data_IF_431682022219
#
_entry.id   IF_431682022219
#
_cell.length_a   1.000
_cell.length_b   1.000
_cell.length_c   1.000
_cell.angle_alpha   90.00
_cell.angle_beta   90.00
_cell.angle_gamma   90.00
#
_symmetry.space_group_name_H-M   'P 1'
#
loop_
_entity.id
_entity.type
_entity.pdbx_description
1 polymer ?
#
# COMPACT_ATOMS: atom_id res chain seq x y z
N UNK A 1 2.97 15.53 -28.29
CA UNK A 1 3.28 15.14 -27.22
C UNK A 1 2.49 14.38 -25.87
N UNK A 2 2.99 12.77 -25.59
CA UNK A 2 2.35 12.00 -25.08
C UNK A 2 2.38 12.10 -23.72
N UNK A 3 1.58 12.61 -23.13
CA UNK A 3 1.48 12.75 -21.75
C UNK A 3 0.73 11.49 -21.17
N UNK A 4 1.37 10.78 -21.01
CA UNK A 4 0.90 9.33 -20.05
C UNK A 4 0.20 10.30 -18.95
N UNK A 5 -1.01 10.42 -18.67
CA UNK A 5 -1.71 10.87 -17.47
C UNK A 5 -2.37 10.04 -16.81
N UNK A 6 -1.17 8.55 -16.20
CA UNK A 6 -1.54 8.08 -15.05
C UNK A 6 -1.36 8.17 -14.00
N UNK A 7 -2.71 9.12 -13.44
CA UNK A 7 -2.37 9.19 -11.83
C UNK A 7 -1.43 7.73 -11.03
N UNK A 8 -0.90 8.73 -10.62
CA UNK A 8 -0.36 6.87 -9.52
C UNK A 8 -1.66 6.49 -8.27
N UNK A 9 -1.75 5.06 -8.12
CA UNK A 9 -2.43 4.14 -7.60
C UNK A 9 -2.63 4.57 -6.07
N UNK A 10 -3.52 3.97 -5.13
CA UNK A 10 -3.36 4.44 -3.94
C UNK A 10 -3.85 2.97 -3.15
N UNK A 11 -3.59 2.54 -2.20
CA UNK A 11 -4.61 2.03 -1.27
C UNK A 11 -5.33 2.47 -0.23
N UNK A 12 -6.24 2.41 -0.32
CA UNK A 12 -7.28 2.75 0.12
C UNK A 12 -7.97 1.87 1.16
N UNK A 13 -8.33 2.09 3.05
CA UNK A 13 -9.21 1.80 3.62
C UNK A 13 -10.29 2.78 4.09
N UNK A 14 -11.74 1.99 3.73
CA UNK A 14 -12.75 2.53 3.55
C UNK A 14 -13.08 3.26 5.55
N UNK A 15 -14.41 3.85 5.24
CA UNK A 15 -14.43 4.54 7.11
C UNK A 15 -15.70 3.72 7.24
N UNK A 16 -16.32 2.90 6.87
CA UNK A 16 -17.82 2.11 6.73
C UNK A 16 -17.44 1.94 7.98
N UNK A 17 -18.49 1.09 8.76
CA UNK A 17 -18.19 0.06 10.05
C UNK A 17 -17.94 -1.02 9.70
N UNK A 18 -17.71 -1.74 8.93
CA UNK A 18 -16.91 -2.90 8.42
C UNK A 18 -16.30 -2.21 7.40
N UNK A 19 -14.99 -1.75 7.30
CA UNK A 19 -13.87 -1.14 5.97
C UNK A 19 -13.72 -2.25 5.36
N UNK A 20 -13.24 -2.35 4.18
CA UNK A 20 -12.98 -2.62 2.99
C UNK A 20 -11.55 -2.16 2.84
N UNK A 21 -10.70 -2.90 2.16
CA UNK A 21 -9.46 -2.67 1.54
C UNK A 21 -9.80 -2.85 -0.18
N UNK A 22 -9.51 -1.76 -0.66
CA UNK A 22 -9.29 -1.23 -2.17
C UNK A 22 -8.29 -0.56 -2.77
N UNK A 23 -8.12 -0.76 -3.80
CA UNK A 23 -6.91 0.24 -4.33
C UNK A 23 -7.61 0.84 -5.76
N UNK A 24 -7.34 2.22 -5.67
CA UNK A 24 -7.31 3.23 -6.94
C UNK A 24 -6.71 4.22 -6.84
N UNK A 25 -6.68 5.23 -8.26
CA UNK A 25 -6.32 6.62 -8.72
C UNK A 25 -7.14 7.36 -8.20
N UNK A 26 -8.20 7.41 -7.72
CA UNK A 26 -9.01 8.41 -7.36
C UNK A 26 -9.84 7.98 -5.31
N UNK A 27 -8.82 8.25 -4.81
CA UNK A 27 -9.34 7.83 -3.66
C UNK A 27 -10.35 9.01 -2.71
N UNK A 28 -11.42 8.75 -2.45
CA UNK A 28 -12.43 9.54 -1.90
C UNK A 28 -11.67 10.60 -1.15
N UNK A 29 -12.28 11.55 -0.69
CA UNK A 29 -12.03 12.65 0.12
C UNK A 29 -11.40 12.33 1.60
N UNK A 30 -12.40 11.88 2.53
CA UNK A 30 -12.13 11.40 3.38
C UNK A 30 -11.60 10.04 3.90
N UNK A 31 -11.14 9.14 2.93
CA UNK A 31 -10.69 7.90 3.23
C UNK A 31 -9.23 7.82 3.57
N UNK A 32 -8.70 6.73 4.43
CA UNK A 32 -7.17 6.29 4.94
C UNK A 32 -6.75 5.89 3.62
N UNK A 33 -5.78 6.29 3.77
CA UNK A 33 -5.02 6.20 1.44
C UNK A 33 -3.31 6.10 2.20
N UNK A 34 -2.75 5.00 1.52
CA UNK A 34 -1.26 4.87 1.77
C UNK A 34 -0.75 4.90 -0.06
N UNK A 35 1.16 5.46 -0.26
CA UNK A 35 1.12 5.40 -1.79
C UNK A 35 1.35 7.14 -1.74
N UNK A 36 1.78 7.10 -3.13
CA UNK A 36 1.86 6.49 -4.30
C UNK A 36 2.13 5.33 -4.61
N UNK A 37 1.68 4.61 -5.17
CA UNK A 37 2.24 3.23 -5.49
C UNK A 37 3.06 3.56 -7.09
N UNK A 38 4.03 2.48 -7.21
CA UNK A 38 4.33 3.14 -8.27
C UNK A 38 3.87 2.43 -9.87
N UNK A 39 3.03 1.53 -9.61
CA UNK A 39 1.42 0.70 -10.30
C UNK A 39 0.50 -0.15 -9.93
N UNK A 40 -0.37 -0.33 -10.59
CA UNK A 40 -1.42 -0.49 -9.58
C UNK A 40 -1.30 -2.29 -9.38
N UNK A 41 -0.47 -2.42 -10.50
CA UNK A 41 0.31 -3.90 -9.66
C UNK A 41 0.49 -4.61 -8.14
N UNK A 42 1.52 -3.27 -7.77
CA UNK A 42 2.54 -3.60 -6.53
C UNK A 42 1.04 -2.87 -5.60
N UNK A 43 0.38 -1.85 -5.72
CA UNK A 43 -1.14 -1.63 -4.79
C UNK A 43 -1.89 -3.42 -5.03
N UNK A 44 -2.27 -3.27 -5.30
CA UNK A 44 -2.69 -4.76 -5.35
C UNK A 44 -1.98 -5.87 -4.84
N UNK A 45 -0.46 -6.38 -5.20
CA UNK A 45 0.18 -7.23 -4.11
C UNK A 45 0.01 -6.99 -2.70
N UNK A 46 0.15 -5.35 -1.97
CA UNK A 46 0.07 -5.39 -0.83
C UNK A 46 -1.58 -6.09 -0.65
N UNK A 47 -2.29 -5.08 -1.37
CA UNK A 47 -3.67 -5.39 -1.19
C UNK A 47 -3.49 -6.64 -0.75
N UNK A 48 -3.73 -7.61 -1.98
CA UNK A 48 -3.75 -8.93 -1.54
C UNK A 48 -3.32 -9.71 -0.37
N UNK A 49 -1.84 -9.15 0.11
CA UNK A 49 -0.67 -9.86 1.45
C UNK A 49 -1.84 -9.13 2.48
N UNK A 50 -2.23 -8.44 2.86
CA UNK A 50 -2.90 -7.84 3.68
C UNK A 50 -4.20 -8.40 3.86
N UNK A 51 -4.90 -9.33 3.40
CA UNK A 51 -6.28 -9.87 2.77
C UNK A 51 -5.97 -11.41 3.10
N UNK A 52 -4.89 -11.79 2.49
CA UNK A 52 -4.43 -13.37 3.36
C UNK A 52 -3.91 -13.20 4.56
N UNK A 53 -3.48 -12.08 5.19
CA UNK A 53 -2.99 -12.16 6.61
C UNK A 53 -4.07 -11.91 7.79
N UNK A 54 -4.42 -10.95 6.82
CA UNK A 54 -5.36 -10.38 8.51
C UNK A 54 -6.87 -10.44 8.12
N UNK A 55 -7.05 -11.31 6.78
CA UNK A 55 -8.64 -11.88 6.49
C UNK A 55 -9.78 -10.17 6.16
N UNK A 56 -8.61 -9.33 5.73
CA UNK A 56 -9.70 -7.82 5.31
C UNK A 56 -10.33 -7.90 3.97
N UNK A 57 -12.01 -7.71 4.29
CA UNK A 57 -12.31 -7.70 2.72
C UNK A 57 -12.28 -6.89 2.14
N UNK A 58 -12.22 -6.76 0.80
CA UNK A 58 -12.49 -5.67 -0.50
C UNK A 58 -13.78 -5.89 -1.11
N UNK A 59 -14.56 -6.81 -0.82
CA UNK A 59 -16.16 -7.02 -1.44
C UNK A 59 -16.76 -5.22 -1.48
N UNK A 60 -17.44 -4.99 -2.67
CA UNK A 60 -18.28 -3.95 -2.72
C UNK A 60 -19.32 -4.30 -1.79
N UNK A 61 -20.12 -4.82 -1.95
CA UNK A 61 -21.15 -4.93 -0.81
C UNK A 61 -21.12 -6.23 0.32
N UNK A 62 -22.17 -6.57 1.39
CA UNK A 62 -22.33 -7.23 2.39
C UNK A 62 -23.32 -8.61 2.30
N UNK A 63 -22.72 -9.52 1.69
CA UNK A 63 -23.75 -10.45 1.45
C UNK A 63 -24.30 -11.46 2.20
N UNK A 64 -25.38 -11.69 2.78
CA UNK A 64 -25.08 -12.53 4.35
C UNK A 64 -25.16 -13.89 3.83
N UNK A 65 -25.20 -14.60 3.35
CA UNK A 65 -24.49 -15.81 2.88
C UNK A 65 -23.01 -16.18 3.28
N UNK A 66 -22.12 -14.84 2.82
CA UNK A 66 -20.38 -15.05 2.45
C UNK A 66 -20.66 -14.80 1.20
N UNK A 67 -18.93 -14.48 1.08
CA UNK A 67 -18.41 -14.10 -0.15
C UNK A 67 -18.04 -14.87 -0.37
N UNK A 68 -17.09 -15.40 -1.94
CA UNK A 68 -16.67 -16.01 -2.76
C UNK A 68 -15.01 -15.93 -1.64
N UNK A 69 -14.21 -14.92 -1.44
CA UNK A 69 -13.36 -14.78 -0.97
C UNK A 69 -13.34 -15.06 0.46
N UNK A 70 -14.29 -15.05 1.25
CA UNK A 70 -14.42 -15.77 2.76
C UNK A 70 -13.93 -17.36 2.28
N UNK A 71 -15.23 -18.28 1.15
CA UNK A 71 -14.75 -19.31 0.99
C UNK A 71 -13.80 -19.94 0.75
N UNK A 72 -12.92 -19.29 0.20
CA UNK A 72 -11.19 -19.18 -0.01
C UNK A 72 -10.48 -19.08 1.18
N UNK A 73 -11.00 -18.49 1.85
CA UNK A 73 -9.98 -18.31 3.25
C UNK A 73 -9.46 -16.50 3.36
N UNK A 74 -9.40 -16.25 2.11
CA UNK A 74 -9.04 -14.93 1.78
C UNK A 74 -9.84 -13.35 2.52
N UNK A 75 -10.77 -13.42 3.37
CA UNK A 75 -11.30 -13.02 4.26
C UNK A 75 -11.96 -13.71 5.56
N UNK A 76 -12.20 -13.07 6.45
CA UNK A 76 -12.43 -12.81 7.45
C UNK A 76 -14.22 -13.43 7.59
N UNK A 77 -14.86 -13.00 6.85
CA UNK A 77 -16.35 -13.35 6.69
C UNK A 77 -17.09 -12.04 7.51
N UNK A 78 -16.87 -11.09 7.51
CA UNK A 78 -17.36 -9.60 8.56
C UNK A 78 -19.14 -9.15 8.04
N UNK A 79 -19.38 -10.52 6.80
CA UNK A 79 -21.03 -9.97 6.49
C UNK A 79 -21.70 -10.88 7.24
N UNK A 80 -21.32 -12.18 7.55
CA UNK A 80 -22.04 -13.16 8.62
C UNK A 80 -21.41 -12.95 10.09
N UNK A 81 -19.87 -12.84 10.24
CA UNK A 81 -20.02 -12.69 11.94
C UNK A 81 -18.85 -11.28 12.32
N UNK A 82 -19.05 -10.19 12.26
CA UNK A 82 -18.10 -9.25 12.45
C UNK A 82 -17.23 -9.23 13.76
N UNK A 83 -17.30 -10.39 14.52
CA UNK A 83 -16.56 -9.91 15.84
C UNK A 83 -15.06 -10.61 15.79
N UNK A 84 -14.39 -9.48 15.91
CA UNK A 84 -13.17 -9.55 16.06
C UNK A 84 -12.55 -8.91 14.93
N UNK A 85 -13.24 -8.22 13.72
CA UNK A 85 -12.96 -7.81 12.62
C UNK A 85 -12.50 -6.69 12.51
N UNK A 86 -12.46 -5.53 13.24
CA UNK A 86 -12.07 -4.38 14.13
C UNK A 86 -10.54 -4.53 14.38
N UNK A 87 -10.28 -5.57 15.11
CA UNK A 87 -8.95 -5.83 15.66
C UNK A 87 -7.93 -6.15 14.32
N UNK A 88 -8.39 -7.33 13.42
CA UNK A 88 -7.82 -7.41 12.15
C UNK A 88 -7.59 -5.81 11.18
N UNK A 89 -8.61 -5.49 11.08
CA UNK A 89 -8.52 -3.91 10.25
C UNK A 89 -7.72 -3.15 11.24
N UNK A 90 -7.44 -2.74 12.82
CA UNK A 90 -6.27 -1.92 13.50
C UNK A 90 -5.05 -3.15 13.01
N UNK A 91 -4.96 -3.91 12.91
CA UNK A 91 -3.35 -5.05 12.65
C UNK A 91 -2.98 -4.27 11.17
N UNK A 92 -3.63 -4.35 10.44
CA UNK A 92 -3.36 -4.20 8.70
C UNK A 92 -3.41 -3.02 9.11
N UNK A 93 -3.76 -1.93 9.59
CA UNK A 93 -3.46 -0.30 9.54
C UNK A 93 -2.44 -0.08 10.21
N UNK A 94 -2.03 -0.60 11.12
CA UNK A 94 -0.31 -0.66 12.12
C UNK A 94 0.83 -1.17 10.69
N UNK A 95 0.52 -2.24 10.23
CA UNK A 95 1.23 -2.35 8.86
C UNK A 95 1.50 -1.31 8.26
N UNK A 96 0.64 -1.01 7.75
CA UNK A 96 0.83 -0.08 6.16
C UNK A 96 1.04 0.99 7.31
N UNK A 97 0.95 1.64 8.73
CA UNK A 97 1.43 2.57 8.91
C UNK A 97 2.90 2.41 9.38
N UNK A 98 3.51 1.31 9.33
CA UNK A 98 5.43 1.01 9.63
C UNK A 98 5.70 0.11 10.11
N UNK A 99 4.54 -0.71 11.57
CA UNK A 99 5.05 -1.42 11.67
C UNK A 99 4.95 -3.20 11.44
N UNK A 100 5.65 -3.26 10.18
CA UNK A 100 5.55 -4.36 9.08
C UNK A 100 6.71 -5.06 9.55
N UNK A 101 7.74 -4.93 10.49
CA UNK A 101 9.09 -5.10 10.99
C UNK A 101 9.10 -6.67 10.79
N UNK A 102 8.16 -7.46 11.77
CA UNK A 102 7.84 -9.10 11.54
C UNK A 102 7.32 -9.55 10.17
N UNK A 103 6.47 -8.79 9.83
CA UNK A 103 5.83 -9.43 8.29
C UNK A 103 6.59 -9.08 7.22
N UNK A 104 7.80 -8.26 7.55
CA UNK A 104 9.03 -8.16 6.48
C UNK A 104 9.91 -9.00 6.57
N UNK A 105 10.36 -9.53 7.73
CA UNK A 105 11.26 -10.87 8.36
C UNK A 105 11.13 -11.77 7.73
N UNK A 106 9.69 -12.21 7.42
CA UNK A 106 8.75 -13.46 7.54
C UNK A 106 8.68 -13.88 6.19
N UNK A 107 8.37 -12.34 5.06
CA UNK A 107 8.43 -12.19 3.33
C UNK A 107 9.86 -13.07 2.81
N UNK A 108 11.19 -12.30 4.02
CA UNK A 108 12.07 -12.64 3.36
C UNK A 108 12.77 -13.78 3.46
N UNK A 109 11.89 -14.73 4.38
CA UNK A 109 12.56 -16.05 4.91
C UNK A 109 11.60 -16.59 3.66
N UNK A 110 11.00 -16.54 3.11
CA UNK A 110 9.92 -17.32 2.52
C UNK A 110 10.71 -16.85 0.94
N UNK A 111 11.07 -15.79 0.45
CA UNK A 111 11.95 -15.44 -0.70
C UNK A 111 12.74 -16.18 -0.75
N UNK A 112 14.03 -16.02 0.21
CA UNK A 112 15.14 -17.00 0.81
C UNK A 112 14.98 -18.20 0.08
N UNK A 113 13.84 -18.84 0.84
CA UNK A 113 13.24 -20.91 0.61
C UNK A 113 13.00 -21.09 -0.40
N UNK A 114 12.74 -19.56 -1.69
CA UNK A 114 11.86 -20.32 -2.72
C UNK A 114 13.10 -20.11 -3.28
N UNK A 115 14.03 -18.99 -3.04
CA UNK A 115 15.03 -18.84 -4.10
C UNK A 115 16.24 -20.27 -4.42
N UNK A 116 16.40 -20.76 -3.12
CA UNK A 116 17.16 -22.05 -2.93
C UNK A 116 16.48 -23.09 -3.29
N UNK A 117 14.97 -23.25 -2.89
CA UNK A 117 14.30 -24.62 -4.08
C UNK A 117 14.24 -23.94 -5.71
N UNK A 118 15.26 -23.10 -6.05
CA UNK A 118 15.21 -22.79 -7.18
C UNK A 118 13.87 -22.34 -8.09
N UNK A 119 12.78 -21.76 -7.33
CA UNK A 119 11.58 -21.21 -7.98
C UNK A 119 11.79 -19.75 -7.96
N UNK A 120 12.43 -19.38 -8.96
CA UNK A 120 12.91 -17.86 -9.20
C UNK A 120 11.56 -17.27 -9.21
N UNK A 121 10.53 -17.46 -9.72
CA UNK A 121 8.63 -16.77 -9.88
C UNK A 121 8.10 -16.65 -8.53
N UNK A 122 8.65 -17.42 -7.92
CA UNK A 122 7.82 -17.09 -6.32
C UNK A 122 9.05 -15.81 -5.54
N UNK A 123 10.07 -16.42 -5.66
CA UNK A 123 11.12 -15.33 -4.86
C UNK A 123 10.75 -14.19 -5.39
N UNK A 124 10.53 -13.75 -6.63
CA UNK A 124 10.84 -12.98 -7.47
C UNK A 124 9.04 -12.14 -6.87
N UNK A 125 8.53 -12.79 -7.19
CA UNK A 125 6.71 -12.52 -6.33
C UNK A 125 6.83 -11.90 -4.78
N UNK A 126 7.68 -12.84 -4.23
CA UNK A 126 7.65 -12.32 -2.72
C UNK A 126 8.60 -10.56 -2.75
N UNK A 127 9.64 -11.29 -3.60
CA UNK A 127 10.48 -9.49 -3.78
C UNK A 127 9.89 -8.32 -3.57
N UNK A 128 8.79 -8.35 -4.87
CA UNK A 128 8.17 -7.28 -5.01
C UNK A 128 6.75 -6.89 -4.33
N UNK A 129 6.84 -8.14 -3.59
CA UNK A 129 5.81 -7.71 -2.45
C UNK A 129 6.62 -7.18 -1.45
N UNK A 130 7.37 -7.52 -0.72
CA UNK A 130 8.54 -6.45 -0.01
C UNK A 130 8.95 -5.16 -0.28
N UNK A 131 9.15 -5.04 -1.39
CA UNK A 131 9.39 -3.88 -1.91
C UNK A 131 8.03 -2.80 -2.27
N UNK A 132 6.71 -3.87 -2.36
CA UNK A 132 5.41 -3.01 -2.19
C UNK A 132 5.14 -2.58 -0.70
N UNK A 133 5.20 -3.08 -0.06
CA UNK A 133 5.18 -2.93 1.52
C UNK A 133 6.16 -2.09 2.00
N UNK A 134 7.47 -2.04 1.60
CA UNK A 134 8.82 -0.66 2.10
C UNK A 134 8.35 0.19 1.04
N UNK A 135 7.71 0.42 0.13
CA UNK A 135 7.46 1.71 -0.44
C UNK A 135 6.29 2.41 0.36
N UNK A 136 4.95 1.58 1.05
CA UNK A 136 4.01 1.86 1.83
C UNK A 136 4.57 2.68 3.53
N UNK A 137 5.34 1.84 3.84
CA UNK A 137 6.16 2.23 5.32
C UNK A 137 6.95 3.20 5.20
N UNK A 138 7.88 3.45 4.20
CA UNK A 138 8.96 4.12 4.31
C UNK A 138 8.61 5.59 3.67
N UNK A 139 7.06 5.92 3.15
CA UNK A 139 6.50 7.48 2.91
C UNK A 139 5.85 8.14 4.04
N UNK A 140 6.53 7.74 5.34
CA UNK A 140 6.36 8.75 6.85
C UNK A 140 7.65 9.40 6.47
N UNK A 141 8.03 9.92 5.59
CA UNK A 141 9.30 10.84 5.82
C UNK A 141 8.72 12.77 4.97
N UNK A 142 7.90 13.34 5.90
CA UNK A 142 7.74 14.54 6.05
C UNK A 142 6.54 14.86 5.98
N UNK A 143 5.22 14.53 6.85
CA UNK A 143 4.43 15.26 7.01
C UNK A 143 4.29 15.72 7.94
N UNK A 144 4.95 17.07 8.05
CA UNK A 144 5.23 18.34 8.78
C UNK A 144 3.77 18.78 8.24
N UNK A 145 3.07 19.00 9.71
CA UNK A 145 1.64 19.94 9.68
C UNK A 145 2.12 21.50 9.13
N UNK A 146 3.29 21.80 9.45
CA UNK A 146 3.81 23.12 9.48
C UNK A 146 3.76 23.74 7.56
N UNK A 147 4.38 22.37 7.11
CA UNK A 147 4.72 22.81 5.43
C UNK A 147 4.41 21.54 4.80
N UNK A 148 3.17 22.42 4.47
CA UNK A 148 1.97 21.35 3.11
C UNK A 148 2.14 21.68 2.21
N UNK A 149 2.40 22.93 2.23
CA UNK A 149 2.89 23.79 0.32
C UNK A 149 4.29 23.86 0.35
N UNK A 150 5.38 23.09 0.03
CA UNK A 150 6.89 23.72 -0.10
C UNK A 150 7.24 22.82 -1.41
N UNK A 151 8.16 24.33 -1.78
CA UNK A 151 8.69 24.00 -2.89
C UNK A 151 10.44 23.77 -2.04
N UNK A 152 11.18 22.43 -3.04
CA UNK A 152 12.84 22.37 -2.81
C UNK A 152 13.11 22.77 -3.60
N UNK A 153 14.50 23.44 -3.76
CA UNK A 153 14.79 24.05 -4.76
C UNK A 153 16.62 23.66 -4.59
N UNK A 154 16.87 23.04 -5.32
CA UNK A 154 18.53 22.28 -5.29
C UNK A 154 18.76 22.87 -6.95
N UNK A 155 19.91 23.60 -6.45
CA UNK A 155 20.63 24.59 -7.59
C UNK A 155 22.52 24.11 -7.22
N UNK A 156 23.03 23.36 -8.24
CA UNK A 156 24.52 23.35 -8.33
C UNK A 156 24.79 24.16 -9.75
N UNK A 157 25.90 25.04 -9.59
CA UNK A 157 26.76 25.31 -10.75
C UNK A 157 28.41 25.10 -10.66
N UNK A 158 28.71 24.55 -11.95
CA UNK A 158 30.03 24.00 -12.54
C UNK A 158 30.78 24.66 -13.30
N UNK A 159 30.99 25.85 -13.31
CA UNK A 159 31.84 26.46 -14.27
C UNK A 159 31.05 27.56 -15.11
N UNK A 160 30.60 27.25 -16.41
CA UNK A 160 29.67 27.84 -16.96
C UNK A 160 28.35 27.40 -16.88
N UNK A 161 28.20 26.23 -16.36
CA UNK A 161 26.95 25.54 -16.54
C UNK A 161 26.23 25.69 -14.97
N UNK A 162 25.12 25.57 -15.18
CA UNK A 162 24.06 25.24 -13.70
C UNK A 162 22.96 24.21 -14.24
N UNK A 163 22.95 23.77 -13.33
CA UNK A 163 21.34 23.51 -13.04
C UNK A 163 20.65 23.24 -11.89
N UNK A 164 19.26 23.53 -12.24
CA UNK A 164 18.21 23.77 -11.33
C UNK A 164 17.14 22.75 -11.13
N UNK A 165 16.83 22.07 -9.87
CA UNK A 165 15.76 21.00 -9.63
C UNK A 165 14.84 21.78 -8.94
N UNK A 166 13.92 21.83 -9.29
CA UNK A 166 12.46 22.06 -8.98
C UNK A 166 11.87 20.99 -8.08
N UNK A 167 11.43 20.54 -6.97
CA UNK A 167 10.71 19.77 -6.77
C UNK A 167 9.58 20.29 -5.80
N UNK A 168 8.24 20.03 -6.61
CA UNK A 168 7.11 20.41 -5.85
C UNK A 168 6.28 19.60 -4.76
N UNK A 169 6.47 19.99 -3.57
CA UNK A 169 5.42 19.24 -2.58
C UNK A 169 4.05 19.49 -2.53
N UNK A 170 2.80 19.14 -2.95
CA UNK A 170 1.55 19.60 -2.38
C UNK A 170 0.88 18.64 -1.67
N UNK A 171 0.37 19.07 -0.54
CA UNK A 171 -0.65 18.53 0.53
C UNK A 171 0.57 17.58 1.41
N UNK A 172 1.64 18.07 0.80
CA UNK A 172 3.15 16.84 1.80
C UNK A 172 3.76 15.80 1.04
N UNK A 173 3.00 15.55 -0.24
CA UNK A 173 3.68 14.44 -1.48
C UNK A 173 4.65 15.64 -2.32
N UNK A 174 5.81 14.75 -2.36
CA UNK A 174 6.65 15.24 -3.28
C UNK A 174 6.27 14.31 -4.74
#
# INVERSE_FOLDING_TARGET
MLKDDKSYPYLVLTKEEIPRIMYTRHPPKASLRWGPFPNAGAAKQVMQLLRRQFGIRDCKELLPQGCLSMHIGLCAGPCIDATGYSERVDTARRVLNGDAAALLEELAKEMDAASEAMNFEQAAAKRDTIRAVRATTGQHVVSSKVYRDCDAIGIVARGEMAAVVIIHADQGVV
#
